data_IF_875859760804
#
_entry.id   IF_875859760804
#
_cell.length_a   1.000
_cell.length_b   1.000
_cell.length_c   1.000
_cell.angle_alpha   90.00
_cell.angle_beta   90.00
_cell.angle_gamma   90.00
#
_symmetry.space_group_name_H-M   'P 1'
#
loop_
_entity.id
_entity.type
_entity.pdbx_description
1 polymer ?
#
# COMPACT_ATOMS: atom_id res chain seq x y z
N UNK A 1 5.47 -12.65 4.09
CA UNK A 1 6.57 -12.05 3.80
C UNK A 1 8.07 -12.58 3.98
N UNK A 2 9.14 -12.97 2.92
CA UNK A 2 10.26 -13.18 2.99
C UNK A 2 10.94 -12.33 4.29
N UNK A 3 12.15 -13.00 4.67
CA UNK A 3 12.97 -12.37 5.85
C UNK A 3 13.61 -11.07 4.75
N UNK A 4 14.49 -11.43 3.55
CA UNK A 4 15.10 -11.16 2.94
C UNK A 4 14.34 -9.73 1.58
N UNK A 5 13.00 -9.64 2.19
CA UNK A 5 11.74 -9.14 1.52
C UNK A 5 12.47 -7.58 1.33
N UNK A 6 12.27 -6.96 0.07
CA UNK A 6 12.66 -6.31 -0.55
C UNK A 6 12.08 -4.84 -0.61
N UNK A 7 11.74 -3.82 -0.21
CA UNK A 7 10.79 -2.67 -0.12
C UNK A 7 11.47 -1.17 -0.48
N UNK A 8 10.56 -0.94 -1.32
CA UNK A 8 10.91 0.17 -2.36
C UNK A 8 10.19 1.52 -2.21
N UNK A 9 9.31 1.20 -1.14
CA UNK A 9 9.14 2.96 -0.40
C UNK A 9 10.16 3.61 0.16
N UNK A 10 9.99 4.78 -0.13
CA UNK A 10 11.26 5.45 0.14
C UNK A 10 11.03 5.77 2.04
N UNK A 11 9.97 5.78 2.40
CA UNK A 11 9.75 5.76 3.86
C UNK A 11 10.01 4.80 4.69
N UNK A 12 10.40 3.52 4.40
CA UNK A 12 10.62 2.46 4.63
C UNK A 12 11.77 1.24 4.29
N UNK A 13 12.68 1.03 5.55
CA UNK A 13 13.76 -0.09 5.14
C UNK A 13 13.50 -1.37 4.56
N UNK A 14 13.98 -1.63 3.74
CA UNK A 14 13.98 -3.58 3.73
C UNK A 14 14.21 -4.20 4.81
N UNK A 15 13.68 -5.61 4.40
CA UNK A 15 13.93 -6.58 5.59
C UNK A 15 12.31 -6.74 5.61
N UNK A 16 11.86 -7.82 6.18
CA UNK A 16 10.87 -8.20 6.96
C UNK A 16 10.23 -7.60 8.26
N UNK A 17 11.05 -7.37 9.21
CA UNK A 17 10.37 -7.28 10.63
C UNK A 17 10.56 -5.40 10.20
N UNK A 18 11.74 -4.49 9.34
CA UNK A 18 10.96 -3.03 9.07
C UNK A 18 9.59 -2.82 8.53
N UNK A 19 9.24 -3.74 7.65
CA UNK A 19 8.43 -3.63 6.84
C UNK A 19 7.09 -3.51 7.51
N UNK A 20 6.90 -4.69 8.68
CA UNK A 20 5.89 -4.69 9.93
C UNK A 20 5.72 -3.64 10.79
N UNK A 21 7.16 -3.31 11.10
CA UNK A 21 6.97 -1.87 11.99
C UNK A 21 6.78 -0.78 11.32
N UNK A 22 7.17 -0.19 10.44
CA UNK A 22 6.34 0.53 9.43
C UNK A 22 4.91 0.26 9.06
N UNK A 23 4.58 -0.51 8.48
CA UNK A 23 3.03 -0.62 8.05
C UNK A 23 1.79 -0.73 9.74
N UNK A 24 2.41 -2.10 10.68
CA UNK A 24 1.60 -1.95 11.74
C UNK A 24 0.97 -1.06 12.32
N UNK A 25 1.70 0.47 12.87
CA UNK A 25 1.10 1.52 13.01
C UNK A 25 -0.26 2.13 12.37
N UNK A 26 0.41 1.77 10.83
CA UNK A 26 -0.72 2.33 9.97
C UNK A 26 -2.01 1.50 10.21
N UNK A 27 -2.10 -0.06 10.21
CA UNK A 27 -2.91 -0.71 10.28
C UNK A 27 -3.93 -0.82 11.27
N UNK A 28 -3.40 -0.40 12.22
CA UNK A 28 -4.32 0.09 13.91
C UNK A 28 -5.05 1.39 14.22
N UNK A 29 -4.20 2.16 12.68
CA UNK A 29 -4.84 3.11 12.61
C UNK A 29 -5.76 3.45 11.70
N UNK A 30 -5.96 2.84 10.77
CA UNK A 30 -6.76 2.79 9.34
C UNK A 30 -7.55 2.21 9.57
N UNK A 31 -8.73 2.62 8.87
CA UNK A 31 -9.50 1.54 7.91
C UNK A 31 -9.20 1.23 6.08
N UNK A 32 -9.36 0.09 5.72
CA UNK A 32 -8.92 -0.22 4.41
C UNK A 32 -10.13 -0.28 3.60
N UNK A 33 -10.67 0.23 2.52
CA UNK A 33 -11.18 -0.46 1.27
C UNK A 33 -10.73 -0.72 0.31
N UNK A 34 -10.39 -1.77 -0.23
CA UNK A 34 -10.21 -2.76 -1.52
C UNK A 34 -11.10 -2.23 -2.65
N UNK A 35 -11.03 -1.10 -3.58
CA UNK A 35 -11.75 -1.33 -4.77
C UNK A 35 -11.12 -2.25 -6.18
N UNK A 36 -10.12 -2.57 -6.38
CA UNK A 36 -9.78 -2.87 -7.65
C UNK A 36 -8.30 -3.87 -7.21
N UNK A 37 -8.21 -4.83 -7.88
CA UNK A 37 -6.61 -5.59 -7.46
C UNK A 37 -7.04 -6.16 -8.71
N UNK A 38 -5.89 -7.03 -8.97
CA UNK A 38 -5.45 -8.08 -10.12
C UNK A 38 -3.92 -9.09 -9.48
N UNK A 39 -3.64 -9.83 -10.28
CA UNK A 39 -2.94 -10.95 -10.30
C UNK A 39 -2.54 -11.68 -11.44
N UNK A 40 -0.80 -11.75 -11.84
CA UNK A 40 -0.36 -12.09 -13.30
C UNK A 40 1.19 -12.05 -12.98
N UNK A 41 1.76 -13.05 -13.79
CA UNK A 41 3.40 -13.28 -13.44
C UNK A 41 3.59 -13.36 -11.99
N UNK A 42 3.40 -13.76 -11.48
CA UNK A 42 3.18 -13.91 -9.85
C UNK A 42 3.63 -12.69 -9.13
N UNK A 43 2.81 -11.27 -9.90
CA UNK A 43 2.94 -10.03 -9.42
C UNK A 43 1.62 -9.52 -8.66
N UNK A 44 1.11 -9.35 -8.12
CA UNK A 44 -0.06 -8.84 -7.43
C UNK A 44 -0.25 -7.18 -7.28
N UNK A 45 -1.54 -6.48 -7.59
CA UNK A 45 -1.46 -5.45 -6.86
C UNK A 45 -2.74 -5.23 -6.59
N UNK A 46 -2.79 -3.77 -5.95
CA UNK A 46 -4.11 -3.60 -5.13
C UNK A 46 -4.25 -2.16 -4.78
N UNK A 47 -5.65 -1.65 -5.27
CA UNK A 47 -5.64 -0.23 -5.23
C UNK A 47 -7.02 -0.23 -4.33
N UNK A 48 -6.02 0.26 -2.89
CA UNK A 48 -7.31 0.34 -1.60
C UNK A 48 -7.39 2.36 -1.43
N UNK A 49 -8.86 2.67 -0.50
CA UNK A 49 -8.94 3.50 -0.11
C UNK A 49 -8.33 3.45 1.34
N UNK A 50 -7.49 4.28 1.72
CA UNK A 50 -6.99 4.56 3.02
C UNK A 50 -7.57 5.69 4.05
N UNK A 51 -8.28 5.48 4.87
CA UNK A 51 -8.75 6.76 5.95
C UNK A 51 -8.53 6.34 7.40
N UNK A 52 -7.82 7.80 7.64
CA UNK A 52 -7.29 7.85 8.77
C UNK A 52 -7.83 8.97 9.42
N UNK A 53 -8.49 8.84 10.90
CA UNK A 53 -9.47 9.82 11.20
C UNK A 53 -8.54 10.91 11.77
N UNK A 54 -8.77 12.17 10.86
CA UNK A 54 -8.28 13.44 10.92
C UNK A 54 -7.42 13.43 10.26
N UNK A 55 -7.04 12.19 9.26
CA UNK A 55 -6.13 12.50 8.28
C UNK A 55 -7.18 12.75 6.26
N UNK A 56 -6.60 13.45 5.54
CA UNK A 56 -7.23 13.36 4.03
C UNK A 56 -7.10 11.64 3.64
N UNK A 57 -8.92 11.65 3.22
CA UNK A 57 -8.65 10.76 2.31
C UNK A 57 -7.18 9.52 1.33
N UNK A 58 -7.11 8.80 0.96
CA UNK A 58 -5.46 8.32 0.59
C UNK A 58 -5.85 7.25 -0.54
N UNK A 59 -5.19 7.32 -1.70
CA UNK A 59 -5.38 6.15 -2.41
C UNK A 59 -4.18 5.73 -2.69
N UNK A 60 -4.45 4.35 -1.97
CA UNK A 60 -2.52 3.23 -2.53
C UNK A 60 -3.17 2.71 -3.23
N UNK A 61 -2.45 2.28 -3.98
CA UNK A 61 -1.13 1.17 -5.19
C UNK A 61 -0.43 0.65 -4.92
N UNK A 62 -0.97 -0.59 -3.82
CA UNK A 62 0.25 -1.31 -3.16
C UNK A 62 0.87 -2.69 -4.63
N UNK A 63 2.12 -3.05 -5.02
CA UNK A 63 2.15 -3.74 -6.07
C UNK A 63 2.91 -5.01 -5.01
N UNK A 64 3.30 -6.22 -4.91
CA UNK A 64 3.76 -7.28 -4.56
C UNK A 64 4.37 -8.12 -5.52
N UNK A 65 5.60 -8.40 -5.26
CA UNK A 65 5.83 -9.41 -5.92
C UNK A 65 6.28 -10.88 -5.19
N UNK A 66 5.59 -12.45 -5.58
CA UNK A 66 5.49 -13.34 -5.01
C UNK A 66 6.50 -14.40 -5.23
N UNK A 67 6.98 -15.32 -4.56
CA UNK A 67 7.51 -16.55 -4.43
C UNK A 67 7.00 -18.05 -3.96
N UNK A 68 6.09 -18.74 -4.84
CA UNK A 68 5.47 -19.64 -3.87
C UNK A 68 4.07 -18.25 -3.52
N UNK A 69 3.98 -18.93 -2.60
CA UNK A 69 2.94 -17.98 -1.21
C UNK A 69 3.27 -16.89 -0.69
N UNK A 70 4.82 -16.70 -1.09
CA UNK A 70 5.67 -15.82 -0.15
C UNK A 70 6.10 -14.00 -0.79
N UNK A 71 5.20 -13.01 -0.04
CA UNK A 71 5.51 -12.00 -0.66
C UNK A 71 7.26 -11.98 -0.17
N UNK A 72 8.25 -11.71 -1.50
CA UNK A 72 9.41 -11.26 -1.55
C UNK A 72 9.81 -9.77 -2.04
N UNK A 73 9.04 -8.97 -2.54
CA UNK A 73 9.06 -7.46 -2.66
C UNK A 73 7.91 -6.69 -3.11
N UNK A 74 7.95 -5.13 -2.72
CA UNK A 74 6.90 -4.47 -2.38
C UNK A 74 7.15 -3.04 -2.79
N UNK A 75 6.23 -2.76 -3.76
CA UNK A 75 6.53 -1.26 -4.13
C UNK A 75 4.97 -0.53 -3.89
N UNK A 76 4.99 1.02 -3.46
CA UNK A 76 3.71 1.78 -3.22
C UNK A 76 3.67 2.62 -3.84
N UNK A 77 2.59 3.64 -4.23
CA UNK A 77 2.46 4.92 -4.22
C UNK A 77 1.30 5.39 -3.56
N UNK A 78 1.69 6.78 -2.98
CA UNK A 78 0.10 6.98 -2.11
C UNK A 78 0.05 8.51 -2.66
N UNK A 79 -0.88 8.71 -2.76
CA UNK A 79 -2.23 9.38 -2.83
C UNK A 79 -2.90 10.45 -2.08
N UNK A 80 -2.87 11.34 -1.36
CA UNK A 80 -3.45 12.43 -0.38
C UNK A 80 -4.66 13.41 -1.34
N UNK A 81 -6.52 12.66 -1.00
CA UNK A 81 -6.72 13.57 -1.79
C UNK A 81 -6.46 15.10 -1.57
N UNK A 82 -6.24 15.68 -2.76
CA UNK A 82 -6.37 17.48 -2.63
C UNK A 82 -6.87 18.24 -2.05
N UNK A 83 -7.11 18.88 -1.22
CA UNK A 83 -8.18 19.64 -0.55
C UNK A 83 -8.91 20.84 -1.80
N UNK A 84 -8.57 21.46 -2.97
CA UNK A 84 -9.12 21.45 -4.14
C UNK A 84 -8.92 20.71 -5.09
N UNK A 85 -9.30 19.72 -5.23
CA UNK A 85 -9.53 18.71 -6.50
C UNK A 85 -10.59 19.69 -7.51
N UNK A 86 -9.46 19.99 -8.71
CA UNK A 86 -10.77 20.31 -9.89
C UNK A 86 -11.10 19.20 -10.51
N UNK A 87 -11.07 17.76 -10.55
CA UNK A 87 -11.73 16.71 -11.10
C UNK A 87 -13.00 16.26 -9.88
N UNK A 88 -13.91 16.28 -10.68
CA UNK A 88 -14.91 16.28 -9.47
C UNK A 88 -15.20 14.61 -9.49
N UNK A 89 -14.40 13.85 -9.92
CA UNK A 89 -14.24 12.12 -10.07
C UNK A 89 -13.42 11.70 -8.66
N UNK A 90 -13.05 10.92 -7.92
CA UNK A 90 -13.09 10.68 -6.46
C UNK A 90 -11.45 10.09 -7.29
N UNK A 91 -10.38 9.71 -6.30
CA UNK A 91 -9.65 9.25 -6.43
C UNK A 91 -9.66 7.35 -6.36
N UNK A 92 -11.07 6.76 -6.19
CA UNK A 92 -11.31 5.80 -5.49
C UNK A 92 -12.27 5.15 -6.39
#
# INVERSE_FOLDING_TARGET
>A
MSVNYTQHNPNALSGRQNAIDYVGPIFDAANFTILRHSFSNNTGWVHTKMEIPGLPLTAVVDIFRFQGSCIVEHWDVATAMPPNATNPLALF
#
